data_IF_654881952468
#
_entry.id   IF_654881952468
#
_cell.length_a   1.000
_cell.length_b   1.000
_cell.length_c   1.000
_cell.angle_alpha   90.00
_cell.angle_beta   90.00
_cell.angle_gamma   90.00
#
_symmetry.space_group_name_H-M   'P 1'
#
loop_
_entity.id
_entity.type
_entity.pdbx_description
1 polymer ?
#
# COMPACT_ATOMS: atom_id res chain seq x y z
N UNK A 1 17.37 16.99 -10.95
CA UNK A 1 17.31 16.70 -9.18
C UNK A 1 15.95 17.47 -8.50
N UNK A 2 14.87 17.18 -8.64
CA UNK A 2 13.59 18.28 -8.35
C UNK A 2 13.52 18.88 -6.84
N UNK A 3 13.12 20.38 -7.12
CA UNK A 3 12.86 21.05 -6.19
C UNK A 3 11.49 20.68 -5.19
N UNK A 4 10.87 20.12 -5.80
CA UNK A 4 9.57 19.62 -4.75
C UNK A 4 10.15 18.71 -3.82
N UNK A 5 9.53 18.39 -2.62
CA UNK A 5 9.44 16.97 -1.95
C UNK A 5 8.89 15.95 -2.46
N UNK A 6 9.45 14.94 -2.15
CA UNK A 6 9.17 12.99 -2.72
C UNK A 6 8.94 12.74 -1.58
N UNK A 7 7.45 12.12 -1.11
CA UNK A 7 7.34 11.53 -0.02
C UNK A 7 7.17 9.61 0.01
N UNK A 8 7.92 8.81 -0.10
CA UNK A 8 8.09 7.27 -0.55
C UNK A 8 7.04 6.87 0.16
N UNK A 9 6.47 5.81 0.08
CA UNK A 9 5.54 4.97 0.77
C UNK A 9 6.10 3.93 1.60
N UNK A 10 7.44 3.31 1.33
CA UNK A 10 8.39 2.06 1.78
C UNK A 10 8.66 3.46 2.72
N UNK A 11 9.20 3.95 2.69
CA UNK A 11 9.99 5.57 3.88
C UNK A 11 9.23 5.40 5.07
N UNK A 12 7.75 6.29 4.62
CA UNK A 12 7.19 6.17 5.84
C UNK A 12 6.51 5.14 6.57
N UNK A 13 6.00 4.13 5.72
CA UNK A 13 5.99 2.68 6.95
C UNK A 13 6.60 2.20 7.52
N UNK A 14 8.19 2.09 6.92
CA UNK A 14 9.50 1.89 8.10
C UNK A 14 9.94 2.52 9.10
N UNK A 15 9.37 3.93 8.94
CA UNK A 15 9.36 5.11 9.85
C UNK A 15 8.61 5.03 10.75
N UNK A 16 7.03 4.25 10.29
CA UNK A 16 6.69 4.34 11.97
C UNK A 16 6.68 2.54 12.24
N UNK A 17 7.59 1.85 11.66
CA UNK A 17 7.51 0.14 12.56
C UNK A 17 9.30 0.59 13.24
N UNK A 18 9.85 1.21 12.76
CA UNK A 18 10.57 1.91 13.88
C UNK A 18 10.45 2.47 15.16
N UNK A 19 9.49 3.57 14.90
CA UNK A 19 8.62 4.02 16.11
C UNK A 19 8.19 3.12 16.97
N UNK A 20 7.32 2.18 16.28
CA UNK A 20 6.69 1.27 17.14
C UNK A 20 7.86 0.37 18.05
N UNK A 21 8.94 -0.38 16.96
CA UNK A 21 9.67 -1.35 17.29
C UNK A 21 11.03 -0.82 18.23
N UNK A 22 11.04 0.53 18.41
CA UNK A 22 11.83 0.91 19.15
C UNK A 22 12.97 0.67 20.52
N UNK A 23 11.96 0.03 20.93
CA UNK A 23 12.09 -1.10 22.33
C UNK A 23 12.12 -2.44 22.40
N UNK A 24 11.92 -2.79 20.76
CA UNK A 24 11.33 -3.92 20.84
C UNK A 24 12.33 -4.63 19.98
N UNK A 25 13.89 -5.64 20.22
CA UNK A 25 14.71 -6.20 19.62
C UNK A 25 14.34 -7.38 18.48
N UNK A 26 13.25 -7.80 18.53
CA UNK A 26 12.56 -9.44 18.27
C UNK A 26 11.68 -8.74 17.17
N UNK A 27 11.53 -7.91 16.82
CA UNK A 27 10.27 -7.83 15.38
C UNK A 27 10.38 -8.80 14.58
N UNK A 28 9.04 -9.22 14.23
CA UNK A 28 8.80 -10.43 13.27
C UNK A 28 7.62 -9.55 12.25
N UNK A 29 8.36 -9.45 11.23
CA UNK A 29 7.66 -8.73 10.36
C UNK A 29 7.32 -9.50 8.85
N UNK A 30 6.02 -9.74 8.49
CA UNK A 30 5.80 -10.00 7.31
C UNK A 30 5.72 -8.92 6.25
N UNK A 31 6.07 -9.28 5.05
CA UNK A 31 5.36 -8.91 3.88
C UNK A 31 4.71 -9.10 2.64
N UNK A 32 3.38 -8.92 2.69
CA UNK A 32 3.13 -9.30 1.04
C UNK A 32 3.34 -8.38 0.10
N UNK A 33 3.63 -8.55 -0.82
CA UNK A 33 3.31 -7.57 -2.16
C UNK A 33 3.56 -8.51 -3.65
N UNK A 34 3.80 -7.60 -4.69
CA UNK A 34 3.80 -8.25 -6.15
C UNK A 34 5.25 -8.62 -5.81
N UNK A 35 5.60 -10.19 -7.22
CA UNK A 35 6.64 -10.70 -7.34
C UNK A 35 7.94 -9.60 -7.46
N UNK A 36 7.60 -8.95 -8.41
CA UNK A 36 9.00 -7.57 -8.69
C UNK A 36 8.78 -6.86 -7.39
N UNK A 37 8.31 -6.56 -6.91
CA UNK A 37 8.70 -5.53 -5.72
C UNK A 37 9.07 -6.30 -4.18
N UNK A 38 8.87 -7.86 -3.99
CA UNK A 38 9.57 -8.55 -3.45
C UNK A 38 11.10 -8.75 -3.96
N UNK A 39 11.14 -8.85 -4.97
CA UNK A 39 12.64 -9.47 -5.57
C UNK A 39 13.55 -7.98 -5.55
N UNK A 40 12.83 -6.69 -5.38
CA UNK A 40 13.93 -5.62 -5.66
C UNK A 40 14.56 -5.47 -4.43
N UNK A 41 14.24 -5.64 -3.64
CA UNK A 41 14.07 -6.23 -2.22
C UNK A 41 14.26 -4.66 -1.35
N UNK A 42 13.24 -4.07 -1.47
CA UNK A 42 12.68 -2.45 -1.31
C UNK A 42 12.69 -2.39 0.04
N UNK A 43 11.99 -3.09 0.82
CA UNK A 43 11.40 -3.51 1.39
C UNK A 43 12.33 -4.05 3.11
N UNK A 44 13.10 -5.01 2.36
CA UNK A 44 13.15 -5.30 3.18
C UNK A 44 14.75 -4.39 3.37
N UNK A 45 15.19 -3.94 2.77
CA UNK A 45 16.48 -3.35 2.81
C UNK A 45 16.22 -2.14 3.75
N UNK A 46 14.87 -1.78 3.15
CA UNK A 46 14.96 -0.37 4.06
C UNK A 46 14.74 -0.54 5.70
N UNK A 47 13.69 -2.29 5.96
CA UNK A 47 13.32 -2.19 7.20
C UNK A 47 15.02 -3.17 7.88
N UNK A 48 15.60 -3.11 7.55
CA UNK A 48 17.42 -3.78 7.90
C UNK A 48 17.87 -2.39 7.97
N UNK A 49 17.98 -1.50 6.88
CA UNK A 49 18.34 0.01 7.82
C UNK A 49 17.94 0.70 9.28
N UNK A 50 16.64 0.82 9.27
CA UNK A 50 16.31 1.45 10.38
C UNK A 50 15.77 0.47 11.76
N UNK A 51 15.40 -1.06 11.51
CA UNK A 51 15.25 -1.99 12.39
C UNK A 51 16.11 -3.12 12.08
N UNK A 52 17.40 -2.98 12.01
CA UNK A 52 18.09 -4.00 12.17
C UNK A 52 18.33 -5.35 13.10
N UNK A 53 17.31 -5.34 13.89
CA UNK A 53 17.42 -6.37 14.58
C UNK A 53 15.96 -7.67 14.23
N UNK A 54 14.96 -6.75 13.26
CA UNK A 54 14.24 -7.58 12.68
C UNK A 54 14.03 -8.72 12.24
N UNK A 55 13.63 -9.48 12.30
CA UNK A 55 13.02 -10.84 11.69
C UNK A 55 11.81 -10.79 10.45
N UNK A 56 12.48 -10.68 8.90
CA UNK A 56 11.75 -10.17 7.87
C UNK A 56 11.55 -11.66 6.99
N UNK A 57 9.83 -11.84 6.90
CA UNK A 57 9.72 -12.84 5.83
C UNK A 57 9.13 -11.62 4.68
N UNK A 58 9.32 -11.83 3.56
CA UNK A 58 8.83 -11.66 2.36
C UNK A 58 8.04 -12.55 1.71
N UNK A 59 6.91 -12.23 1.07
CA UNK A 59 6.13 -13.29 -0.06
C UNK A 59 5.97 -12.25 -1.14
N UNK A 60 6.08 -13.16 -2.70
CA UNK A 60 5.48 -12.78 -3.83
C UNK A 60 4.08 -12.80 -3.53
N UNK A 61 3.07 -12.74 -3.93
CA UNK A 61 1.26 -13.08 -4.42
C UNK A 61 1.04 -12.33 -5.26
N UNK A 62 1.20 -13.31 -6.75
CA UNK A 62 1.23 -12.58 -8.02
C UNK A 62 -0.34 -12.65 -8.12
N UNK A 63 -1.19 -13.00 -7.82
CA UNK A 63 -2.19 -13.26 -8.26
C UNK A 63 -3.43 -12.31 -7.19
N UNK A 64 -3.01 -11.79 -6.48
CA UNK A 64 -3.94 -10.66 -5.45
C UNK A 64 -4.30 -9.81 -6.14
N UNK A 65 -3.26 -9.05 -7.38
CA UNK A 65 -3.67 -8.19 -7.93
C UNK A 65 -4.63 -8.14 -9.11
N UNK A 66 -4.37 -9.04 -10.42
CA UNK A 66 -5.67 -9.60 -11.24
C UNK A 66 -6.97 -9.91 -10.52
N UNK A 67 -6.74 -10.14 -9.04
CA UNK A 67 -8.04 -10.98 -8.77
C UNK A 67 -8.86 -9.75 -8.16
N UNK A 68 -8.37 -8.33 -7.29
CA UNK A 68 -8.74 -7.32 -7.32
C UNK A 68 -9.10 -6.64 -8.35
N UNK A 69 -8.48 -7.01 -9.62
CA UNK A 69 -9.24 -6.01 -10.98
C UNK A 69 -10.02 -6.49 -10.93
N UNK A 70 -10.66 -8.08 -11.08
CA UNK A 70 -11.45 -9.04 -10.96
C UNK A 70 -12.62 -8.64 -10.55
N UNK A 71 -12.67 -7.70 -9.30
CA UNK A 71 -13.17 -7.77 -8.11
C UNK A 71 -13.44 -8.94 -7.35
N UNK A 72 -12.70 -9.84 -7.67
CA UNK A 72 -12.73 -11.20 -6.73
C UNK A 72 -11.87 -10.92 -5.25
N UNK A 73 -12.76 -10.00 -4.24
CA UNK A 73 -11.78 -9.38 -3.26
C UNK A 73 -12.89 -10.19 -1.93
N UNK A 74 -13.89 -10.80 -1.70
CA UNK A 74 -14.33 -11.68 -1.08
C UNK A 74 -15.00 -12.75 -1.41
N UNK A 75 -14.63 -13.59 -2.85
CA UNK A 75 -15.48 -14.75 -2.84
C UNK A 75 -14.41 -16.03 -1.80
N UNK A 76 -14.31 -17.18 -2.63
CA UNK A 76 -14.26 -18.32 -1.62
C UNK A 76 -12.58 -18.26 -2.53
N UNK A 77 -12.66 -18.52 -4.00
CA UNK A 77 -11.20 -18.21 -4.05
C UNK A 77 -10.19 -17.35 -3.42
N UNK A 78 -10.82 -16.09 -3.67
CA UNK A 78 -9.72 -15.37 -2.71
C UNK A 78 -9.79 -15.43 -1.23
N UNK A 79 -10.76 -16.07 -0.64
CA UNK A 79 -9.97 -17.04 0.61
C UNK A 79 -9.09 -18.07 0.63
N UNK A 80 -9.16 -18.94 -0.64
CA UNK A 80 -8.08 -20.29 -0.37
C UNK A 80 -6.90 -19.52 -1.10
N UNK A 81 -6.61 -18.71 -1.86
CA UNK A 81 -5.45 -17.95 -2.27
C UNK A 81 -5.01 -17.61 -1.23
N UNK A 82 -5.72 -16.73 -0.62
CA UNK A 82 -5.24 -15.66 0.44
C UNK A 82 -4.59 -16.71 1.45
N UNK A 83 -5.12 -17.65 2.10
CA UNK A 83 -4.82 -18.68 2.78
C UNK A 83 -3.16 -19.58 2.56
N UNK A 84 -3.45 -19.60 1.25
CA UNK A 84 -2.12 -20.27 0.76
C UNK A 84 -1.25 -19.26 0.77
N UNK A 85 -1.18 -17.96 0.52
CA UNK A 85 0.23 -17.30 0.94
C UNK A 85 0.43 -16.75 2.06
N UNK A 86 -0.34 -16.79 3.21
CA UNK A 86 -0.15 -16.47 4.54
C UNK A 86 0.17 -17.75 5.30
N UNK A 87 0.03 -19.19 4.87
CA UNK A 87 0.62 -20.22 5.42
C UNK A 87 2.26 -19.97 5.60
N UNK A 88 3.09 -19.57 5.12
CA UNK A 88 4.57 -19.03 5.88
C UNK A 88 4.52 -17.90 6.44
N UNK A 89 3.46 -17.18 7.24
CA UNK A 89 3.69 -15.79 7.56
C UNK A 89 3.07 -16.03 9.12
N UNK A 90 3.17 -17.76 9.60
CA UNK A 90 2.70 -17.56 10.97
C UNK A 90 3.44 -16.82 11.53
N UNK A 91 3.68 -16.33 13.05
CA UNK A 91 4.32 -16.41 14.01
C UNK A 91 5.03 -14.81 13.85
N UNK A 92 4.20 -14.05 12.67
CA UNK A 92 4.89 -12.42 12.90
C UNK A 92 3.85 -11.65 13.71
N UNK A 93 4.25 -10.15 14.29
CA UNK A 93 3.72 -8.96 14.90
C UNK A 93 2.79 -8.44 14.12
N UNK A 94 3.90 -8.09 12.99
CA UNK A 94 3.07 -6.91 11.67
C UNK A 94 3.08 -7.74 10.58
N UNK A 95 2.04 -7.67 9.55
CA UNK A 95 1.86 -7.75 8.16
C UNK A 95 1.50 -6.16 7.38
N UNK A 96 2.51 -6.11 6.55
CA UNK A 96 2.82 -4.99 5.33
C UNK A 96 1.88 -5.13 4.22
N UNK A 97 1.13 -4.72 3.48
CA UNK A 97 0.34 -4.90 2.29
C UNK A 97 1.20 -3.70 1.44
N UNK A 98 1.97 -4.44 1.03
CA UNK A 98 3.11 -3.84 0.08
C UNK A 98 2.53 -3.53 -1.65
N UNK A 99 1.37 -3.62 -1.51
CA UNK A 99 0.64 -3.22 -2.87
C UNK A 99 -0.43 -2.60 -2.27
N UNK A 100 -0.69 -1.61 -3.78
CA UNK A 100 -2.17 -0.84 -3.57
C UNK A 100 -3.41 -1.65 -3.75
N UNK A 101 -3.34 -2.96 -4.25
CA UNK A 101 -4.42 -3.70 -4.24
C UNK A 101 -4.75 -4.55 -3.46
N UNK A 102 -4.00 -5.11 -2.59
CA UNK A 102 -4.09 -5.94 -1.45
C UNK A 102 -5.02 -5.15 -0.04
N UNK A 103 -5.43 -4.07 0.32
CA UNK A 103 -5.97 -3.27 1.28
C UNK A 103 -7.87 -3.77 1.15
N UNK A 104 -7.96 -4.38 -0.32
CA UNK A 104 -9.23 -5.07 -0.88
C UNK A 104 -9.59 -6.16 -0.28
N UNK A 105 -8.56 -6.85 0.29
CA UNK A 105 -7.96 -8.03 0.77
C UNK A 105 -8.26 -8.01 2.51
N UNK A 106 -8.27 -6.70 2.97
CA UNK A 106 -7.90 -6.69 4.08
C UNK A 106 -8.67 -7.19 5.37
N UNK A 107 -10.08 -7.24 4.76
CA UNK A 107 -10.56 -8.56 5.78
C UNK A 107 -10.59 -9.74 6.06
N UNK A 108 -10.45 -10.35 4.56
CA UNK A 108 -9.50 -11.74 4.66
C UNK A 108 -8.25 -11.94 5.16
N UNK A 109 -7.64 -11.16 5.19
CA UNK A 109 -6.36 -11.39 5.45
C UNK A 109 -6.59 -11.34 7.21
N UNK A 110 -7.11 -10.29 7.29
CA UNK A 110 -6.97 -9.85 9.07
C UNK A 110 -7.93 -11.07 9.72
N UNK A 111 -8.34 -11.73 9.13
CA UNK A 111 -9.15 -13.12 9.80
C UNK A 111 -8.50 -14.29 9.39
N UNK A 112 -7.26 -13.91 8.22
CA UNK A 112 -6.67 -15.60 8.60
C UNK A 112 -5.32 -15.57 9.63
N UNK A 113 -4.95 -13.96 9.49
CA UNK A 113 -3.98 -13.38 10.60
C UNK A 113 -4.15 -13.83 11.65
N UNK A 114 -5.42 -13.39 12.17
CA UNK A 114 -6.34 -13.39 13.94
C UNK A 114 -5.85 -11.89 13.93
N UNK A 115 -6.28 -11.48 15.29
CA UNK A 115 -6.25 -10.31 15.96
C UNK A 115 -4.98 -9.84 16.30
N UNK A 116 -3.87 -11.02 16.77
CA UNK A 116 -2.50 -10.18 17.19
C UNK A 116 -1.60 -9.71 15.76
N UNK A 117 -2.21 -10.48 15.31
CA UNK A 117 -1.15 -9.61 13.79
C UNK A 117 -1.48 -8.00 13.78
N UNK A 118 -0.68 -7.40 13.62
CA UNK A 118 -1.34 -5.93 13.01
C UNK A 118 -0.79 -5.87 11.14
N UNK A 119 -2.46 -5.64 10.86
CA UNK A 119 -2.26 -5.59 9.23
C UNK A 119 -1.75 -4.31 9.08
N UNK A 120 -0.57 -3.56 8.19
CA UNK A 120 -0.31 -2.39 7.73
C UNK A 120 -1.02 -1.95 6.46
N UNK A 121 -1.73 -1.38 6.65
CA UNK A 121 -2.23 -0.16 5.12
C UNK A 121 -1.16 1.06 4.70
N UNK A 122 -0.40 0.27 3.88
CA UNK A 122 0.88 1.59 3.46
C UNK A 122 0.18 2.84 2.64
N UNK A 123 -0.94 2.74 2.14
CA UNK A 123 -1.43 4.27 1.97
C UNK A 123 -2.33 4.84 2.91
N UNK A 124 -2.46 3.92 4.49
CA UNK A 124 -2.70 5.19 5.73
C UNK A 124 -1.39 5.87 6.18
N UNK A 125 -0.52 4.88 6.19
CA UNK A 125 0.94 5.73 6.62
C UNK A 125 1.28 6.66 5.71
N UNK A 126 1.06 6.64 4.02
CA UNK A 126 1.92 7.81 3.55
C UNK A 126 0.99 8.91 3.63
N UNK A 127 -0.47 9.28 4.08
CA UNK A 127 -1.59 9.59 4.09
C UNK A 127 -1.29 10.64 5.28
N UNK A 128 -1.05 9.94 6.12
CA UNK A 128 -0.65 10.41 7.64
C UNK A 128 0.68 11.51 7.60
N UNK A 129 1.66 10.83 6.92
CA UNK A 129 3.30 11.34 7.01
C UNK A 129 2.81 12.49 5.96
N UNK A 130 2.45 12.64 4.71
CA UNK A 130 1.77 13.65 3.49
C UNK A 130 0.93 15.22 4.71
N UNK A 131 0.12 14.33 5.30
CA UNK A 131 -0.53 15.63 6.13
C UNK A 131 0.30 16.56 7.13
N UNK A 132 0.75 15.71 8.29
CA UNK A 132 1.70 16.23 9.16
C UNK A 132 2.89 17.07 8.04
N UNK A 133 3.67 17.01 7.00
CA UNK A 133 4.51 17.36 6.07
C UNK A 133 4.01 18.85 5.81
N UNK A 134 2.78 18.76 5.15
CA UNK A 134 1.36 19.64 5.05
C UNK A 134 1.59 20.81 5.73
N UNK A 135 0.99 20.15 7.41
CA UNK A 135 0.89 21.47 8.22
C UNK A 135 2.07 21.87 8.88
N UNK A 136 3.13 20.88 8.51
CA UNK A 136 4.79 21.68 9.41
C UNK A 136 4.76 22.83 8.70
N UNK A 137 4.96 22.60 7.26
CA UNK A 137 5.29 23.45 6.42
C UNK A 137 4.38 24.56 5.94
N UNK A 138 3.15 24.64 6.57
CA UNK A 138 2.01 25.37 6.53
C UNK A 138 1.63 25.90 4.88
N UNK A 139 1.58 24.77 4.21
CA UNK A 139 1.66 24.59 2.55
C UNK A 139 0.09 23.59 2.45
N UNK A 140 -0.37 23.77 3.53
CA UNK A 140 -2.28 22.91 3.21
C UNK A 140 -2.97 23.74 2.46
N UNK A 141 -3.53 23.54 1.66
CA UNK A 141 -4.80 24.32 1.21
C UNK A 141 -6.00 24.43 2.26
N UNK A 142 -6.38 25.69 2.57
CA UNK A 142 -7.34 26.31 3.09
C UNK A 142 -8.36 26.02 2.04
N UNK A 143 -9.08 26.71 0.74
CA UNK A 143 -10.00 26.43 0.16
C UNK A 143 -11.07 25.29 -0.27
N UNK A 144 -12.21 25.37 0.21
CA UNK A 144 -13.01 24.35 0.99
C UNK A 144 -13.03 23.98 -0.75
N UNK A 145 -13.06 24.25 -2.24
CA UNK A 145 -13.26 23.88 -3.56
C UNK A 145 -12.62 23.69 -4.57
N UNK A 146 -11.68 22.66 -4.04
CA UNK A 146 -10.57 22.29 -5.19
C UNK A 146 -11.53 20.64 -5.99
N UNK A 147 -11.29 21.12 -6.81
CA UNK A 147 -12.35 19.78 -7.60
C UNK A 147 -10.43 18.92 -7.91
N UNK A 148 -11.38 17.38 -7.21
CA UNK A 148 -9.88 16.37 -6.72
C UNK A 148 -10.11 15.59 -8.82
N UNK A 149 -8.73 16.03 -9.33
CA UNK A 149 -8.42 15.32 -10.69
C UNK A 149 -7.61 13.77 -10.78
N UNK A 150 -8.15 13.25 -11.39
CA UNK A 150 -7.26 11.62 -11.50
C UNK A 150 -7.41 11.32 -13.10
N UNK A 151 -5.77 11.52 -13.15
CA UNK A 151 -5.00 11.14 -14.73
C UNK A 151 -4.82 9.81 -14.58
N UNK A 152 -5.04 9.23 -15.76
CA UNK A 152 -4.94 7.90 -16.63
C UNK A 152 -3.76 8.00 -17.54
N UNK A 153 -3.21 7.23 -17.26
CA UNK A 153 -2.36 7.02 -18.64
C UNK A 153 -3.41 6.30 -19.81
N UNK A 154 -4.16 4.86 -19.21
CA UNK A 154 -4.82 3.98 -20.10
C UNK A 154 -6.03 4.23 -19.43
N UNK A 155 -7.27 4.49 -19.76
CA UNK A 155 -8.85 4.70 -19.53
C UNK A 155 -9.61 3.27 -19.87
N UNK A 156 -9.00 2.69 -20.17
CA UNK A 156 -9.87 1.22 -21.20
C UNK A 156 -9.67 -0.09 -20.07
N UNK A 157 -8.96 -0.01 -18.71
CA UNK A 157 -8.93 -0.87 -17.89
C UNK A 157 -10.12 -0.60 -16.63
N UNK A 158 -10.51 -1.74 -16.05
CA UNK A 158 -11.33 -1.78 -14.62
C UNK A 158 -11.24 -0.74 -13.59
N UNK A 159 -9.86 0.56 -13.69
CA UNK A 159 -9.73 1.27 -13.05
C UNK A 159 -10.86 1.84 -12.18
N UNK A 160 -11.76 2.20 -12.86
CA UNK A 160 -13.05 3.40 -12.05
C UNK A 160 -13.73 2.33 -11.20
N UNK A 161 -14.14 1.37 -11.40
CA UNK A 161 -14.46 -0.02 -10.32
C UNK A 161 -13.98 -0.59 -9.34
N UNK A 162 -12.38 -0.58 -9.62
CA UNK A 162 -11.67 -0.76 -8.85
C UNK A 162 -11.30 0.51 -7.32
N UNK A 163 -11.55 2.13 -8.22
CA UNK A 163 -10.78 3.16 -7.51
C UNK A 163 -12.35 3.46 -6.71
N UNK A 164 -13.63 3.13 -6.94
CA UNK A 164 -14.95 3.46 -6.16
C UNK A 164 -14.99 1.82 -5.66
N UNK A 165 -15.01 1.20 -4.98
CA UNK A 165 -14.62 -0.23 -4.10
C UNK A 165 -13.86 0.61 -3.09
N UNK A 166 -12.20 0.79 -3.71
CA UNK A 166 -11.45 1.40 -2.71
C UNK A 166 -11.63 2.57 -1.75
N UNK A 167 -12.28 3.99 -2.66
CA UNK A 167 -12.39 4.60 -1.89
C UNK A 167 -13.33 4.93 -2.04
N UNK A 168 -14.47 4.24 -1.64
CA UNK A 168 -16.14 4.28 -1.75
C UNK A 168 -16.96 5.41 -2.17
N UNK A 169 -16.56 6.00 -3.14
CA UNK A 169 -16.72 7.39 -3.75
C UNK A 169 -17.52 6.43 -5.27
N UNK A 170 -18.47 6.59 -5.43
CA UNK A 170 -19.45 5.93 -7.11
C UNK A 170 -19.30 7.13 -7.70
N UNK A 171 -18.53 8.29 -7.65
CA UNK A 171 -18.28 9.00 -8.00
C UNK A 171 -17.17 9.82 -8.77
N UNK A 172 -16.02 8.89 -8.47
CA UNK A 172 -14.24 8.80 -9.15
C UNK A 172 -14.33 8.99 -10.62
N UNK A 173 -15.12 8.11 -11.24
CA UNK A 173 -15.36 8.24 -12.78
C UNK A 173 -15.73 9.51 -13.07
N UNK A 174 -16.63 10.47 -12.64
CA UNK A 174 -16.54 11.86 -13.20
C UNK A 174 -15.38 12.49 -13.06
N UNK A 175 -14.19 12.14 -12.17
CA UNK A 175 -12.59 12.90 -11.33
C UNK A 175 -11.55 12.65 -12.79
N UNK A 176 -11.97 11.01 -13.47
CA UNK A 176 -10.91 10.34 -14.49
C UNK A 176 -10.73 11.70 -15.35
N UNK A 177 -9.44 11.77 -15.83
CA UNK A 177 -9.18 12.44 -17.22
C UNK A 177 -7.92 11.48 -17.82
N UNK A 178 -8.01 11.50 -18.93
CA UNK A 178 -6.85 10.80 -19.89
C UNK A 178 -5.64 12.00 -19.72
N UNK A 179 -4.60 11.37 -19.16
CA UNK A 179 -3.21 12.09 -19.19
C UNK A 179 -2.77 12.10 -20.78
N UNK A 180 -2.71 13.47 -21.40
CA UNK A 180 -2.15 13.87 -22.41
C UNK A 180 -0.41 12.91 -22.72
N UNK A 181 -0.09 12.55 -23.08
CA UNK A 181 1.76 12.29 -23.16
C UNK A 181 2.26 13.96 -23.29
N UNK A 182 2.83 14.64 -22.08
CA UNK A 182 4.20 15.87 -23.07
C UNK A 182 4.99 15.13 -23.98
N UNK A 183 4.84 15.27 -24.81
CA UNK A 183 6.23 14.65 -26.11
C UNK A 183 7.30 15.79 -25.21
N UNK A 184 8.03 15.04 -24.25
CA UNK A 184 9.65 15.27 -24.04
C UNK A 184 10.40 15.84 -25.63
N UNK A 185 10.18 16.62 -25.95
CA UNK A 185 11.34 16.98 -26.83
C UNK A 185 12.80 17.12 -26.02
N UNK A 186 13.32 16.05 -26.35
CA UNK A 186 15.03 15.91 -25.91
C UNK A 186 15.64 17.25 -27.23
#
# INVERSE_FOLDING_TARGET
LYSVPIIGIIDSTVEYLEEKYRNNKNAEIGIIATAGTIKSNGWQNKIKELIPSAKIKAKGCPLLAPMAEEGWTDNQIARLTIKEYLIEMKKIDTLILGCTHYPLFQKIIKKEMGKRVEIINTGEKIARKLTTYLQENNIQNVEEMIEDKIYLTDTECNFVSVAEKLLGDNKIGEKIQKAEYLQITT
#
